data_IF_314796686441
#
_entry.id   IF_314796686441
#
_cell.length_a   1.000
_cell.length_b   1.000
_cell.length_c   1.000
_cell.angle_alpha   90.00
_cell.angle_beta   90.00
_cell.angle_gamma   90.00
#
_symmetry.space_group_name_H-M   'P 1'
#
loop_
_entity.id
_entity.type
_entity.pdbx_description
1 polymer ?
#
# COMPACT_ATOMS: atom_id res chain seq x y z
N UNK A 1 -3.96 56.18 -35.05
CA UNK A 1 -2.52 55.53 -35.13
C UNK A 1 -2.55 54.69 -34.28
N UNK A 2 -2.80 53.55 -33.23
CA UNK A 2 -2.65 52.48 -34.07
C UNK A 2 -3.67 51.83 -32.87
N UNK A 3 -5.16 50.84 -32.92
CA UNK A 3 -5.77 50.59 -32.46
C UNK A 3 -5.67 48.75 -32.28
N UNK A 4 -5.70 48.43 -30.72
CA UNK A 4 -5.98 46.81 -30.25
C UNK A 4 -7.45 46.50 -31.31
N UNK A 5 -7.29 45.13 -31.44
CA UNK A 5 -8.59 44.57 -31.95
C UNK A 5 -9.24 44.05 -31.35
N UNK A 6 -10.11 44.23 -30.70
CA UNK A 6 -11.14 43.45 -29.87
C UNK A 6 -11.42 41.96 -31.08
N UNK A 7 -11.64 41.01 -29.67
CA UNK A 7 -11.85 39.58 -30.27
C UNK A 7 -13.20 39.26 -30.24
N UNK A 8 -14.12 38.98 -31.69
CA UNK A 8 -15.49 39.07 -31.38
C UNK A 8 -15.95 37.64 -30.74
N UNK A 9 -16.71 37.60 -29.96
CA UNK A 9 -17.07 36.02 -30.29
C UNK A 9 -18.21 35.78 -30.95
N UNK A 10 -17.77 34.46 -31.46
CA UNK A 10 -18.98 33.45 -32.59
C UNK A 10 -19.98 33.39 -32.46
N UNK A 11 -21.02 34.01 -32.52
CA UNK A 11 -23.37 33.69 -32.49
C UNK A 11 -22.77 32.80 -33.54
N UNK A 12 -23.23 31.27 -32.83
CA UNK A 12 -23.76 30.04 -33.71
C UNK A 12 -25.11 30.52 -34.09
N UNK A 13 -25.34 30.66 -35.49
CA UNK A 13 -26.71 30.99 -36.14
C UNK A 13 -27.66 29.54 -36.08
N UNK A 14 -28.71 29.73 -35.46
CA UNK A 14 -29.47 28.73 -35.49
C UNK A 14 -30.11 28.11 -36.71
N UNK A 15 -29.68 27.16 -37.48
CA UNK A 15 -30.63 26.62 -38.74
C UNK A 15 -31.96 25.85 -38.01
N UNK A 16 -32.79 26.32 -38.03
CA UNK A 16 -33.99 25.06 -38.24
C UNK A 16 -33.82 24.07 -38.82
N UNK A 17 -33.71 22.52 -38.64
CA UNK A 17 -33.65 21.40 -39.93
C UNK A 17 -34.81 20.95 -39.20
N UNK A 18 -35.84 20.62 -39.87
CA UNK A 18 -37.42 20.02 -40.25
C UNK A 18 -37.14 18.40 -40.32
N UNK A 19 -37.05 17.93 -38.99
CA UNK A 19 -37.00 16.50 -39.50
C UNK A 19 -38.20 15.51 -39.59
N UNK A 20 -38.73 15.05 -39.98
CA UNK A 20 -39.36 13.89 -40.28
C UNK A 20 -39.67 12.93 -39.35
N UNK A 21 -40.66 11.85 -39.22
CA UNK A 21 -40.90 11.52 -38.12
C UNK A 21 -40.32 10.14 -37.90
N UNK A 22 -39.11 9.33 -38.11
CA UNK A 22 -38.84 8.53 -37.83
C UNK A 22 -37.10 8.46 -38.01
N UNK A 23 -36.42 9.78 -36.79
CA UNK A 23 -35.21 10.07 -36.86
C UNK A 23 -34.60 9.06 -35.26
N UNK A 24 -33.34 8.55 -34.75
CA UNK A 24 -33.49 8.41 -33.90
C UNK A 24 -33.17 9.71 -32.82
N UNK A 25 -33.54 10.48 -31.57
CA UNK A 25 -33.09 11.13 -30.94
C UNK A 25 -31.79 11.43 -30.94
N UNK A 26 -31.18 12.92 -31.10
CA UNK A 26 -29.57 13.22 -30.71
C UNK A 26 -28.86 12.32 -29.30
N UNK A 27 -27.63 11.49 -29.76
CA UNK A 27 -27.28 11.01 -28.78
C UNK A 27 -26.28 11.96 -28.51
N UNK A 28 -26.47 12.76 -26.95
CA UNK A 28 -25.88 13.41 -26.11
C UNK A 28 -24.62 12.91 -25.95
N UNK A 29 -23.52 12.69 -26.53
CA UNK A 29 -22.15 12.02 -26.19
C UNK A 29 -22.01 13.45 -24.94
N UNK A 30 -21.98 12.97 -24.24
CA UNK A 30 -21.38 13.55 -22.52
C UNK A 30 -20.21 13.32 -22.17
N UNK A 31 -18.84 14.90 -22.34
CA UNK A 31 -17.65 14.95 -22.68
C UNK A 31 -17.36 14.02 -21.14
N UNK A 32 -16.20 12.46 -22.04
CA UNK A 32 -15.79 11.98 -21.19
C UNK A 32 -14.62 12.97 -19.99
N UNK A 33 -15.22 13.35 -19.29
CA UNK A 33 -14.31 14.58 -18.19
C UNK A 33 -13.09 13.35 -17.49
N UNK A 34 -11.91 13.55 -17.73
CA UNK A 34 -10.96 12.73 -17.13
C UNK A 34 -11.33 11.82 -16.09
N UNK A 35 -11.31 10.40 -16.55
CA UNK A 35 -10.89 9.33 -15.58
C UNK A 35 -9.83 9.10 -14.72
N UNK A 36 -10.50 10.06 -13.97
CA UNK A 36 -9.81 10.08 -12.38
C UNK A 36 -9.69 7.94 -11.98
N UNK A 37 -7.93 7.49 -12.63
CA UNK A 37 -8.05 6.01 -12.16
C UNK A 37 -8.76 5.62 -10.89
N UNK A 38 -9.36 4.92 -10.75
CA UNK A 38 -9.73 4.70 -9.26
C UNK A 38 -8.61 3.61 -9.15
N UNK A 39 -7.83 3.64 -7.88
CA UNK A 39 -6.91 2.53 -7.31
C UNK A 39 -7.60 1.51 -6.75
N UNK A 40 -9.07 1.69 -6.69
CA UNK A 40 -9.99 -0.14 -5.96
C UNK A 40 -10.50 -0.24 -6.86
N UNK A 41 -10.51 -2.01 -7.11
CA UNK A 41 -11.80 -2.78 -7.54
C UNK A 41 -12.40 -3.48 -6.80
N UNK A 42 -13.00 -4.22 -6.55
CA UNK A 42 -14.62 -5.16 -6.13
C UNK A 42 -13.93 -6.70 -6.51
N UNK A 43 -14.72 -7.33 -5.35
CA UNK A 43 -14.53 -8.92 -5.83
C UNK A 43 -15.06 -9.62 -7.00
N UNK A 44 -16.02 -8.71 -7.73
CA UNK A 44 -16.55 -9.39 -8.04
C UNK A 44 -15.92 -9.10 -9.92
N UNK A 45 -15.58 -7.89 -9.69
CA UNK A 45 -14.65 -7.31 -10.92
C UNK A 45 -13.37 -8.50 -11.17
N UNK A 46 -12.93 -8.50 -9.78
CA UNK A 46 -11.75 -9.26 -9.98
C UNK A 46 -12.00 -10.98 -10.54
N UNK A 47 -13.33 -11.27 -9.67
CA UNK A 47 -13.64 -12.73 -10.13
C UNK A 47 -14.13 -13.19 -11.58
N UNK A 48 -14.29 -11.82 -12.23
CA UNK A 48 -14.72 -11.86 -13.64
C UNK A 48 -13.90 -12.02 -15.03
N UNK A 49 -12.13 -11.85 -13.99
CA UNK A 49 -11.44 -11.48 -14.73
C UNK A 49 -9.85 -12.06 -14.22
N UNK A 50 -10.74 -13.23 -13.72
CA UNK A 50 -9.09 -14.42 -13.52
C UNK A 50 -9.08 -15.39 -14.38
N UNK A 51 -9.92 -15.65 -15.29
CA UNK A 51 -9.28 -16.22 -16.67
C UNK A 51 -8.67 -15.55 -17.55
N UNK A 52 -8.46 -13.80 -17.29
CA UNK A 52 -7.59 -12.77 -18.04
C UNK A 52 -5.70 -13.09 -18.14
N UNK A 53 -4.87 -13.88 -18.97
CA UNK A 53 -3.77 -14.21 -18.88
C UNK A 53 -3.01 -12.54 -18.75
N UNK A 54 -3.36 -11.67 -19.03
CA UNK A 54 -2.72 -10.78 -18.50
C UNK A 54 -3.19 -9.93 -17.37
N UNK A 55 -3.63 -10.87 -15.98
CA UNK A 55 -4.08 -10.50 -14.86
C UNK A 55 -2.86 -11.33 -14.09
N UNK A 56 -2.45 -10.60 -13.00
CA UNK A 56 -1.59 -10.69 -12.52
C UNK A 56 -1.78 -10.40 -10.42
N UNK A 57 -2.66 -11.62 -9.77
CA UNK A 57 -2.90 -11.51 -8.38
C UNK A 57 -1.67 -11.59 -7.39
N UNK A 58 -1.54 -10.61 -6.93
CA UNK A 58 -0.23 -10.21 -6.04
C UNK A 58 -0.98 -10.81 -4.44
N UNK A 59 -0.62 -11.42 -3.26
CA UNK A 59 -0.95 -11.42 -2.12
C UNK A 59 0.47 -10.58 -1.66
N UNK A 60 -0.18 -9.90 -0.46
CA UNK A 60 1.28 -8.93 0.19
C UNK A 60 0.68 -9.16 1.40
N UNK A 61 0.37 -10.18 1.80
CA UNK A 61 0.17 -10.05 3.38
C UNK A 61 1.59 -10.23 4.22
N UNK A 62 1.44 -9.06 5.65
CA UNK A 62 2.28 -9.50 6.08
C UNK A 62 1.72 -9.81 7.43
N UNK A 63 2.20 -11.00 8.36
CA UNK A 63 1.81 -10.75 9.71
C UNK A 63 2.58 -9.72 11.21
N UNK A 64 2.12 -8.81 11.55
CA UNK A 64 2.22 -7.89 12.02
C UNK A 64 1.55 -7.77 13.38
N UNK A 65 1.67 -8.39 14.79
CA UNK A 65 1.01 -8.82 15.97
C UNK A 65 1.75 -6.97 16.40
N UNK A 66 0.44 -6.42 17.35
CA UNK A 66 0.72 -5.86 18.00
C UNK A 66 1.66 -5.84 19.04
N UNK A 67 2.27 -4.72 19.62
CA UNK A 67 3.29 -4.64 20.58
C UNK A 67 2.94 -4.70 21.75
N UNK A 68 4.12 -5.68 22.33
CA UNK A 68 3.42 -5.87 23.78
C UNK A 68 4.13 -5.30 24.74
N UNK A 69 5.53 -4.92 24.45
CA UNK A 69 6.55 -3.63 25.21
C UNK A 69 6.98 -2.30 24.15
N UNK A 70 7.74 -1.47 24.71
CA UNK A 70 8.34 -0.44 24.02
C UNK A 70 9.40 -1.14 23.14
N UNK A 71 9.57 -1.10 21.72
CA UNK A 71 10.79 -1.40 20.81
C UNK A 71 10.01 -2.96 20.16
N UNK A 72 9.09 -3.36 20.45
CA UNK A 72 8.73 -5.31 20.18
C UNK A 72 8.24 -4.83 18.60
N UNK A 73 9.43 -5.67 17.70
CA UNK A 73 9.05 -5.78 16.49
C UNK A 73 9.06 -7.08 16.18
N UNK A 74 7.55 -7.67 16.02
CA UNK A 74 7.90 -9.31 15.47
C UNK A 74 7.01 -9.50 13.95
N UNK A 75 7.37 -9.06 12.95
CA UNK A 75 7.16 -9.05 11.23
C UNK A 75 7.40 -10.32 11.20
N UNK A 76 6.16 -10.76 10.13
CA UNK A 76 6.92 -12.36 9.93
C UNK A 76 6.34 -12.63 8.16
N UNK A 77 6.61 -12.81 7.58
CA UNK A 77 5.97 -13.23 5.84
C UNK A 77 4.85 -14.07 6.13
N UNK A 78 3.54 -12.84 4.98
CA UNK A 78 2.37 -14.10 5.41
C UNK A 78 2.44 -15.15 4.36
N UNK A 79 3.13 -15.63 3.82
CA UNK A 79 3.31 -16.97 2.61
C UNK A 79 2.96 -18.36 3.53
N UNK A 80 2.96 -18.39 4.89
CA UNK A 80 2.17 -19.76 4.72
C UNK A 80 0.60 -19.09 4.85
N UNK A 81 -0.19 -18.40 5.21
CA UNK A 81 -1.23 -17.83 5.54
C UNK A 81 -1.88 -17.99 4.09
N UNK A 82 -1.26 -17.47 2.57
CA UNK A 82 -1.27 -17.40 1.38
C UNK A 82 -1.69 -19.04 0.93
N UNK A 83 -0.32 -19.78 1.73
CA UNK A 83 -0.12 -21.35 0.36
C UNK A 83 -1.35 -21.72 1.92
N UNK A 84 -1.88 -21.68 2.33
CA UNK A 84 -3.32 -22.30 3.45
C UNK A 84 -4.64 -22.10 2.56
N UNK A 85 -4.81 -21.10 2.46
CA UNK A 85 -5.47 -20.32 1.51
C UNK A 85 -5.92 -19.04 0.48
N UNK A 86 -5.93 -18.70 -0.39
CA UNK A 86 -5.43 -18.03 -1.14
C UNK A 86 -6.47 -17.95 -2.71
N UNK A 87 -6.44 -16.68 -3.21
CA UNK A 87 -7.53 -16.21 -4.29
C UNK A 87 -7.00 -17.09 -5.43
N UNK A 88 -7.78 -17.40 -6.46
CA UNK A 88 -7.54 -18.55 -7.25
C UNK A 88 -6.46 -17.53 -8.29
N UNK A 89 -4.91 -18.38 -8.94
CA UNK A 89 -4.04 -17.86 -9.58
C UNK A 89 -2.74 -17.01 -8.55
N UNK A 90 -3.84 -16.47 -7.35
CA UNK A 90 -2.86 -15.71 -6.62
C UNK A 90 -1.33 -16.35 -6.31
N UNK A 91 -0.51 -15.24 -6.70
CA UNK A 91 1.04 -15.68 -6.10
C UNK A 91 0.93 -14.80 -4.58
N UNK A 92 1.98 -15.52 -3.99
CA UNK A 92 2.87 -14.14 -2.48
C UNK A 92 3.87 -13.24 -2.88
N UNK A 93 3.98 -11.84 -3.22
CA UNK A 93 4.71 -11.39 -3.16
C UNK A 93 5.20 -11.03 -1.61
N UNK A 94 6.36 -11.17 -1.07
CA UNK A 94 6.84 -11.24 0.18
C UNK A 94 7.08 -9.89 0.52
N UNK A 95 6.67 -9.12 1.09
CA UNK A 95 7.00 -7.30 1.47
C UNK A 95 8.47 -7.25 2.43
N UNK A 96 8.90 -8.42 3.10
CA UNK A 96 9.51 -8.25 3.59
C UNK A 96 10.93 -8.73 3.56
N UNK A 97 10.91 -9.54 3.21
CA UNK A 97 12.37 -10.35 2.43
C UNK A 97 12.50 -9.94 1.32
N UNK A 98 11.67 -10.49 0.41
CA UNK A 98 11.78 -9.93 -0.97
C UNK A 98 12.06 -8.45 -1.92
N UNK A 99 10.57 -7.95 -1.21
CA UNK A 99 10.27 -6.66 -1.87
C UNK A 99 10.24 -5.20 -0.62
N UNK A 100 11.80 -5.41 0.02
CA UNK A 100 12.06 -4.19 0.69
C UNK A 100 13.14 -4.02 0.88
N UNK A 101 14.28 -2.53 0.81
CA UNK A 101 15.42 -2.60 0.26
C UNK A 101 16.38 -2.99 1.60
N UNK A 102 17.17 -3.86 1.53
CA UNK A 102 18.30 -4.46 2.26
C UNK A 102 18.98 -3.34 3.19
N UNK A 103 19.04 -3.25 4.32
CA UNK A 103 19.86 -2.48 5.36
C UNK A 103 19.47 -1.33 5.10
N UNK A 104 18.52 -0.95 5.13
CA UNK A 104 17.57 0.41 5.22
C UNK A 104 17.50 0.51 6.67
N UNK A 105 17.70 1.93 7.65
CA UNK A 105 17.74 2.36 8.81
C UNK A 105 16.06 2.03 9.41
N UNK A 106 15.35 0.87 8.56
CA UNK A 106 13.92 1.00 9.02
C UNK A 106 13.23 0.09 8.32
N UNK A 107 12.01 -0.90 8.87
CA UNK A 107 11.79 -1.37 8.04
C UNK A 107 11.32 -1.35 7.05
N UNK A 108 10.48 -1.95 5.76
CA UNK A 108 9.74 -2.29 4.92
C UNK A 108 10.53 -1.22 3.86
N UNK A 109 11.36 -0.20 4.21
CA UNK A 109 12.06 0.20 2.99
C UNK A 109 11.70 0.51 1.54
N UNK A 110 10.95 0.79 0.79
CA UNK A 110 10.73 1.12 -0.64
C UNK A 110 11.99 0.92 -1.27
N UNK A 111 11.97 -1.08 -2.05
CA UNK A 111 13.18 -1.29 -2.71
C UNK A 111 13.09 -0.74 -4.07
N UNK A 112 15.18 -0.47 -4.17
CA UNK A 112 15.38 0.07 -5.82
C UNK A 112 14.32 -0.85 -7.05
N UNK A 113 14.46 -0.25 -8.11
CA UNK A 113 14.05 -0.75 -9.17
C UNK A 113 14.49 -1.87 -9.62
N UNK A 114 15.80 -2.15 -9.86
CA UNK A 114 15.97 -3.34 -10.18
C UNK A 114 15.90 -4.36 -9.20
N UNK A 115 15.31 -4.45 -7.94
CA UNK A 115 15.40 -5.42 -6.72
C UNK A 115 13.81 -5.51 -7.54
N UNK A 116 13.26 -4.39 -7.61
CA UNK A 116 11.53 -4.90 -7.98
C UNK A 116 11.44 -5.40 -9.13
N UNK A 117 12.34 -4.95 -9.94
CA UNK A 117 12.22 -5.53 -11.43
C UNK A 117 12.41 -7.41 -11.31
N UNK A 118 13.27 -7.52 -10.44
CA UNK A 118 13.76 -9.22 -10.69
C UNK A 118 12.91 -9.87 -9.51
N UNK A 119 12.28 -9.24 -8.48
CA UNK A 119 11.33 -10.24 -7.83
C UNK A 119 9.86 -10.39 -8.50
N UNK A 120 9.33 -8.90 -9.32
CA UNK A 120 8.04 -9.24 -9.80
C UNK A 120 8.24 -9.50 -11.07
N UNK A 121 9.28 -9.87 -12.03
CA UNK A 121 9.38 -10.83 -13.16
C UNK A 121 9.03 -12.07 -12.79
N UNK A 122 9.84 -12.64 -11.37
CA UNK A 122 9.87 -13.91 -11.23
C UNK A 122 8.36 -14.55 -10.36
N UNK A 123 7.28 -13.08 -9.95
CA UNK A 123 5.77 -13.44 -10.10
C UNK A 123 5.25 -13.37 -11.20
N UNK A 124 5.88 -13.22 -12.94
CA UNK A 124 5.37 -13.22 -13.83
C UNK A 124 4.70 -11.74 -13.90
N UNK A 125 4.74 -10.79 -13.75
CA UNK A 125 4.62 -9.36 -14.25
C UNK A 125 5.58 -8.88 -15.07
N UNK A 126 4.46 -8.64 -15.86
CA UNK A 126 5.49 -8.03 -17.67
C UNK A 126 4.93 -6.47 -17.73
N UNK A 127 5.20 -5.87 -18.97
CA UNK A 127 4.67 -4.72 -19.25
C UNK A 127 3.17 -4.47 -19.53
N UNK A 128 2.56 -5.81 -19.73
CA UNK A 128 1.26 -6.06 -20.30
C UNK A 128 0.21 -6.27 -19.35
N UNK A 129 1.02 -6.40 -18.56
CA UNK A 129 0.11 -7.31 -17.24
C UNK A 129 -0.75 -6.10 -15.70
N UNK A 130 -2.09 -6.80 -16.06
CA UNK A 130 -2.62 -5.69 -14.59
C UNK A 130 -2.47 -6.48 -13.36
N UNK A 131 -1.83 -5.80 -12.82
CA UNK A 131 -1.73 -6.49 -11.32
C UNK A 131 -2.78 -5.86 -10.16
N UNK A 132 -3.22 -6.97 -9.58
CA UNK A 132 -4.11 -6.67 -8.37
C UNK A 132 -3.41 -7.20 -7.23
N UNK A 133 -3.39 -6.17 -6.25
CA UNK A 133 -2.66 -6.45 -4.99
C UNK A 133 -4.17 -6.92 -3.24
N UNK A 134 -3.86 -7.80 -3.21
CA UNK A 134 -4.65 -8.01 -1.64
C UNK A 134 -3.67 -8.58 -0.95
N UNK A 135 -4.56 -8.63 0.54
CA UNK A 135 -4.03 -9.34 1.86
C UNK A 135 -5.38 -9.30 2.25
N UNK A 136 -4.72 -10.60 3.61
CA UNK A 136 -5.70 -10.97 3.46
C UNK A 136 -6.51 -10.38 5.29
N UNK A 137 -6.57 -9.35 5.36
CA UNK A 137 -6.67 -8.71 6.69
C UNK A 137 -6.98 -7.49 6.23
N UNK A 138 -6.38 -6.12 6.37
CA UNK A 138 -7.71 -5.22 6.55
C UNK A 138 -7.07 -3.98 5.21
N UNK A 139 -6.43 -4.01 4.22
CA UNK A 139 -5.96 -3.51 2.95
C UNK A 139 -4.71 -3.03 3.61
N UNK A 140 -4.02 -2.65 4.68
CA UNK A 140 -3.00 -1.99 4.77
C UNK A 140 -1.38 -2.29 3.71
N UNK A 141 -1.47 -3.47 3.88
CA UNK A 141 -0.07 -4.05 3.13
C UNK A 141 -0.55 -4.11 1.88
N UNK A 142 -1.91 -4.21 1.36
CA UNK A 142 -2.19 -3.89 -0.03
C UNK A 142 -1.89 -2.84 -0.51
N UNK A 143 -2.21 -1.93 0.14
CA UNK A 143 -1.90 0.13 0.17
C UNK A 143 -0.25 0.44 0.29
N UNK A 144 0.33 -0.32 1.24
CA UNK A 144 1.87 -0.52 1.26
C UNK A 144 2.80 -0.51 -0.32
N UNK A 145 2.23 -2.00 -0.69
CA UNK A 145 2.55 -2.49 -2.37
C UNK A 145 2.12 -1.32 -3.21
N UNK A 146 1.47 -1.17 -3.45
CA UNK A 146 0.50 -0.03 -4.00
C UNK A 146 1.39 1.25 -3.87
N UNK A 147 1.41 1.81 -3.10
CA UNK A 147 2.53 2.95 -2.54
C UNK A 147 3.37 2.85 -3.60
N UNK A 148 4.35 1.63 -2.80
CA UNK A 148 5.63 1.54 -3.36
C UNK A 148 5.50 1.02 -4.89
N UNK A 149 4.59 -0.18 -5.25
CA UNK A 149 4.56 0.10 -7.09
C UNK A 149 4.45 1.72 -7.68
N UNK A 150 3.62 2.71 -7.09
CA UNK A 150 3.09 3.46 -7.79
C UNK A 150 4.64 4.24 -8.18
N UNK A 151 5.66 4.71 -7.05
CA UNK A 151 7.15 5.18 -6.78
C UNK A 151 7.89 4.27 -7.71
N UNK A 152 7.66 3.33 -8.56
CA UNK A 152 8.52 2.53 -9.42
C UNK A 152 7.78 2.74 -10.68
N UNK A 153 6.73 3.73 -10.56
CA UNK A 153 6.28 3.54 -12.06
C UNK A 153 5.11 2.96 -12.33
N UNK A 154 4.57 1.89 -11.75
CA UNK A 154 3.79 0.44 -11.91
C UNK A 154 2.45 0.82 -11.58
N UNK A 155 1.62 1.09 -12.42
CA UNK A 155 0.13 1.05 -11.85
C UNK A 155 -0.44 -0.12 -11.54
N UNK A 156 -0.95 -0.21 -10.21
CA UNK A 156 -1.35 -1.60 -9.49
C UNK A 156 -2.91 -1.28 -9.12
N UNK A 157 -3.61 -2.02 -9.35
CA UNK A 157 -5.13 -2.31 -8.33
C UNK A 157 -4.99 -2.85 -7.11
N UNK A 158 -5.80 -2.43 -6.01
CA UNK A 158 -5.95 -2.82 -5.53
C UNK A 158 -7.92 -3.12 -4.89
N UNK A 159 -7.55 -4.46 -4.42
CA UNK A 159 -8.84 -5.20 -4.00
C UNK A 159 -9.40 -4.52 -2.91
N UNK A 160 -10.51 -4.31 -2.89
CA UNK A 160 -11.34 -3.46 -1.49
C UNK A 160 -11.59 -4.21 -1.07
N UNK A 161 -11.03 -4.29 0.29
CA UNK A 161 -11.18 -5.31 1.50
C UNK A 161 -10.94 -6.58 1.36
N UNK A 162 -9.84 -6.87 0.56
CA UNK A 162 -8.93 -8.12 0.57
C UNK A 162 -10.03 -9.18 0.51
N UNK A 163 -8.42 -10.30 0.64
CA UNK A 163 -9.36 -11.70 0.89
C UNK A 163 -10.66 -11.64 1.69
N UNK A 164 -11.06 -10.89 2.95
CA UNK A 164 -12.03 -10.91 3.51
C UNK A 164 -13.21 -10.76 3.12
N UNK A 165 -12.75 -9.54 2.27
CA UNK A 165 -14.51 -9.29 1.95
C UNK A 165 -14.41 -10.53 -0.09
N UNK A 166 -13.53 -11.11 -0.19
CA UNK A 166 -13.45 -12.24 -0.92
C UNK A 166 -14.40 -13.05 -0.88
N UNK A 167 -14.27 -13.84 0.45
CA UNK A 167 -14.83 -15.01 1.12
C UNK A 167 -16.24 -14.43 2.09
N UNK A 168 -16.03 -13.10 2.20
CA UNK A 168 -17.45 -12.96 2.42
C UNK A 168 -18.56 -12.76 1.26
N UNK A 169 -17.94 -12.48 0.20
CA UNK A 169 -18.69 -13.08 -0.91
C UNK A 169 -19.25 -14.09 -1.31
N UNK A 170 -19.10 -15.47 -0.65
CA UNK A 170 -19.09 -17.08 -1.06
C UNK A 170 -18.07 -17.24 -2.42
N UNK A 171 -17.00 -16.26 -2.75
CA UNK A 171 -15.81 -16.58 -3.70
C UNK A 171 -14.88 -18.01 -3.78
N UNK A 172 -14.88 -18.73 -4.76
CA UNK A 172 -14.05 -19.40 -4.51
C UNK A 172 -12.37 -19.42 -4.02
N UNK A 173 -11.57 -20.14 -3.67
CA UNK A 173 -10.79 -20.06 -3.03
C UNK A 173 -9.66 -21.12 -3.47
N UNK A 174 -8.64 -21.19 -3.44
CA UNK A 174 -7.17 -22.10 -3.94
C UNK A 174 -7.02 -22.54 -2.55
N UNK A 175 -6.71 -24.01 -1.95
CA UNK A 175 -6.21 -24.44 -0.72
C UNK A 175 -4.95 -25.55 -0.94
N UNK A 176 -4.68 -25.15 -0.09
CA UNK A 176 -3.45 -26.12 -0.07
C UNK A 176 -4.07 -28.07 -0.45
N UNK A 177 -4.88 -28.17 -0.20
CA UNK A 177 -5.35 -29.62 0.20
C UNK A 177 -5.84 -29.70 -1.81
N UNK A 178 -6.42 -28.52 -2.04
CA UNK A 178 -6.67 -28.55 -3.84
C UNK A 178 -5.44 -29.20 -4.75
N UNK A 179 -4.37 -28.84 -4.42
CA UNK A 179 -3.29 -28.66 -5.07
C UNK A 179 -2.53 -30.40 -5.33
N UNK A 180 -2.86 -30.57 -4.00
CA UNK A 180 -2.38 -31.87 -4.18
C UNK A 180 -3.48 -32.95 -3.85
N UNK A 181 -4.52 -32.99 -4.56
CA UNK A 181 -5.21 -33.79 -5.18
C UNK A 181 -5.30 -33.66 -6.98
N UNK A 182 -5.04 -32.64 -7.26
CA UNK A 182 -3.94 -32.64 -8.67
C UNK A 182 -2.72 -33.14 -8.98
N UNK A 183 -2.04 -32.98 -8.01
CA UNK A 183 -1.01 -33.87 -7.81
C UNK A 183 -1.14 -35.48 -7.56
N UNK A 184 -1.88 -35.75 -7.56
CA UNK A 184 -2.11 -37.08 -7.20
C UNK A 184 -2.88 -38.11 -7.87
N UNK A 185 -3.39 -37.21 -9.31
CA UNK A 185 -4.25 -37.88 -10.05
C UNK A 185 -2.99 -37.43 -11.60
N UNK A 186 -1.99 -36.98 -11.14
CA UNK A 186 -0.71 -37.02 -12.51
C UNK A 186 0.53 -38.56 -11.97
N UNK A 187 0.35 -38.89 -10.69
CA UNK A 187 1.43 -39.50 -10.16
C UNK A 187 0.44 -41.07 -10.36
N UNK A 188 -1.10 -41.43 -10.33
CA UNK A 188 -1.38 -42.73 -10.46
C UNK A 188 -1.05 -43.11 -11.99
N UNK A 189 -0.37 -43.29 -12.43
CA UNK A 189 -0.40 -43.68 -13.62
C UNK A 189 1.23 -44.63 -13.97
N UNK A 190 1.43 -44.80 -12.87
CA UNK A 190 3.22 -45.83 -12.25
C UNK A 190 2.59 -46.66 -11.22
N UNK A 191 2.95 -47.37 -11.32
CA UNK A 191 3.11 -48.92 -10.57
C UNK A 191 2.01 -49.84 -9.72
N UNK A 192 1.16 -50.42 -10.14
CA UNK A 192 0.59 -51.68 -9.40
C UNK A 192 1.20 -52.51 -9.47
N UNK A 193 2.59 -52.81 -8.31
CA UNK A 193 2.56 -53.98 -7.87
C UNK A 193 3.19 -54.13 -6.47
N UNK A 194 2.24 -55.27 -5.92
CA UNK A 194 2.09 -56.21 -4.72
C UNK A 194 3.29 -55.72 -3.68
N UNK A 195 2.79 -55.43 -2.36
CA UNK A 195 3.66 -56.32 -0.86
C UNK A 195 3.06 -55.95 0.38
N UNK A 196 2.35 -56.74 0.82
CA UNK A 196 2.19 -56.77 2.27
C UNK A 196 2.77 -56.74 3.07
N UNK A 197 3.05 -56.68 4.38
CA UNK A 197 4.47 -56.89 5.29
C UNK A 197 3.91 -55.70 6.45
N UNK A 198 3.86 -56.52 7.64
CA UNK A 198 3.33 -56.46 8.70
C UNK A 198 4.98 -56.30 9.74
N UNK A 199 4.61 -55.52 11.06
CA UNK A 199 5.19 -55.37 12.48
C UNK A 199 6.03 -54.19 12.96
N UNK A 200 5.74 -53.72 13.72
CA UNK A 200 6.57 -53.33 15.28
C UNK A 200 7.59 -52.09 15.16
N UNK A 201 7.18 -51.03 15.68
CA UNK A 201 7.39 -50.50 16.98
C UNK A 201 8.46 -49.82 17.10
N UNK A 202 8.72 -48.76 17.86
CA UNK A 202 9.51 -47.91 18.73
C UNK A 202 10.41 -46.84 18.45
N UNK A 203 9.51 -45.87 19.84
CA UNK A 203 10.01 -44.58 19.78
C UNK A 203 11.33 -43.95 19.63
N UNK A 204 12.00 -42.77 19.34
CA UNK A 204 13.01 -42.11 19.61
C UNK A 204 12.30 -40.59 19.38
N UNK A 205 12.81 -39.64 20.32
CA UNK A 205 12.56 -38.33 20.46
C UNK A 205 13.49 -37.81 19.77
N UNK A 206 12.69 -36.33 18.99
CA UNK A 206 13.02 -35.70 17.65
C UNK A 206 14.64 -35.00 18.44
N UNK A 207 15.73 -34.71 17.89
CA UNK A 207 16.96 -34.06 17.95
C UNK A 207 17.61 -33.86 16.45
N UNK A 208 17.81 -32.46 16.75
CA UNK A 208 18.49 -31.93 15.47
C UNK A 208 17.29 -31.17 14.38
N UNK A 209 17.39 -29.42 14.64
CA UNK A 209 17.17 -28.61 13.67
C UNK A 209 17.55 -28.63 12.48
N UNK A 210 16.67 -29.22 11.42
CA UNK A 210 17.24 -29.13 9.89
C UNK A 210 16.70 -27.79 9.24
N UNK A 211 17.40 -26.96 8.73
CA UNK A 211 17.14 -26.00 8.39
C UNK A 211 16.51 -26.23 7.02
N UNK A 212 15.11 -25.63 6.85
CA UNK A 212 13.88 -25.79 6.29
C UNK A 212 14.56 -24.76 5.20
N UNK A 213 15.29 -24.96 3.66
CA UNK A 213 15.75 -24.68 2.89
C UNK A 213 14.12 -24.79 2.07
N UNK A 214 13.33 -23.56 2.60
CA UNK A 214 12.25 -22.72 1.69
C UNK A 214 12.80 -22.99 0.09
N UNK A 215 12.52 -23.58 -0.25
CA UNK A 215 12.51 -24.18 -1.48
C UNK A 215 10.98 -23.94 -2.18
N UNK A 216 11.03 -22.36 -3.20
CA UNK A 216 9.96 -21.95 -3.80
C UNK A 216 9.15 -22.68 -4.61
N UNK A 217 7.92 -22.73 -3.40
CA UNK A 217 7.14 -23.81 -3.86
C UNK A 217 6.47 -23.29 -5.88
N UNK A 218 6.75 -23.90 -6.00
CA UNK A 218 6.93 -23.74 -8.01
C UNK A 218 5.50 -22.61 -8.47
N UNK A 219 6.16 -22.12 -8.92
CA UNK A 219 4.85 -20.99 -9.57
C UNK A 219 3.55 -21.84 -10.36
N UNK A 220 2.16 -21.68 -10.11
CA UNK A 220 2.01 -21.56 -11.30
C UNK A 220 1.93 -21.67 -12.57
N UNK A 221 2.51 -21.87 -13.58
CA UNK A 221 3.29 -22.06 -15.24
C UNK A 221 2.29 -21.08 -15.79
N UNK A 222 2.59 -19.85 -15.72
CA UNK A 222 1.47 -18.93 -16.03
C UNK A 222 2.29 -18.16 -17.56
N UNK A 223 2.92 -18.98 -18.09
CA UNK A 223 3.45 -18.84 -19.45
C UNK A 223 4.63 -18.01 -19.95
N UNK A 224 5.35 -17.59 -21.01
CA UNK A 224 6.45 -17.21 -21.18
C UNK A 224 5.57 -15.69 -20.62
N UNK A 225 6.19 -14.68 -20.32
CA UNK A 225 6.08 -13.24 -19.63
C UNK A 225 7.16 -12.53 -20.35
N UNK A 226 6.36 -11.78 -20.68
CA UNK A 226 7.36 -10.61 -21.44
C UNK A 226 8.69 -9.95 -20.27
N UNK A 227 9.37 -8.53 -20.86
CA UNK A 227 10.15 -7.47 -20.06
C UNK A 227 8.85 -6.66 -18.97
N UNK A 228 9.88 -6.51 -17.83
CA UNK A 228 9.04 -5.50 -17.23
C UNK A 228 9.89 -4.47 -17.29
N UNK A 229 9.38 -2.61 -17.47
CA UNK A 229 10.12 -2.15 -17.33
C UNK A 229 9.73 -0.67 -15.86
N UNK A 230 10.65 -0.45 -15.41
CA UNK A 230 10.44 0.14 -13.82
C UNK A 230 10.63 1.10 -13.98
N UNK A 231 10.36 2.76 -13.79
CA UNK A 231 10.90 3.72 -13.73
C UNK A 231 10.34 4.49 -12.41
N UNK A 232 11.74 4.63 -11.67
CA UNK A 232 11.62 5.58 -10.52
C UNK A 232 10.70 6.91 -10.30
N UNK A 233 9.27 7.18 -9.89
CA UNK A 233 9.12 8.06 -9.45
C UNK A 233 9.23 8.76 -7.68
N UNK A 234 10.18 9.36 -7.86
CA UNK A 234 10.65 10.34 -6.51
C UNK A 234 9.83 11.31 -5.87
N UNK A 235 8.60 11.53 -6.52
CA UNK A 235 7.57 12.88 -6.55
C UNK A 235 6.71 12.21 -5.38
N UNK A 236 6.31 11.16 -4.92
CA UNK A 236 5.55 10.39 -4.29
C UNK A 236 6.23 9.97 -3.12
N UNK A 237 7.33 9.97 -2.74
CA UNK A 237 7.92 10.08 -1.04
C UNK A 237 8.54 11.31 -1.08
N UNK A 238 8.31 11.56 0.47
CA UNK A 238 8.83 12.76 1.33
C UNK A 238 10.65 12.47 2.41
N UNK A 239 11.44 12.80 1.88
CA UNK A 239 12.61 12.23 2.74
C UNK A 239 12.67 13.14 4.38
N UNK A 240 13.31 12.28 4.69
CA UNK A 240 13.45 13.20 6.45
C UNK A 240 14.00 14.29 6.29
N UNK A 241 14.93 15.22 5.52
CA UNK A 241 15.46 16.50 5.26
C UNK A 241 13.89 17.00 4.68
N UNK A 242 12.99 17.14 4.02
CA UNK A 242 11.78 17.29 3.71
C UNK A 242 10.85 17.65 4.20
N UNK A 243 10.61 16.59 5.54
CA UNK A 243 10.14 16.47 7.18
C UNK A 243 10.67 17.77 7.95
N UNK A 244 12.15 17.39 8.25
CA UNK A 244 12.75 18.70 8.59
C UNK A 244 12.34 19.95 8.31
N UNK A 245 12.07 20.15 6.87
CA UNK A 245 11.96 21.54 6.57
C UNK A 245 10.77 22.06 6.55
N UNK A 246 9.41 20.89 6.74
CA UNK A 246 8.42 21.43 6.84
C UNK A 246 8.00 21.94 8.43
N UNK A 247 9.12 20.93 9.38
CA UNK A 247 9.15 21.14 11.05
C UNK A 247 9.29 22.84 11.04
N UNK A 248 10.40 23.03 10.13
CA UNK A 248 11.05 24.57 10.35
C UNK A 248 10.51 25.56 9.94
N UNK A 249 9.48 25.17 9.18
CA UNK A 249 8.66 26.31 8.16
C UNK A 249 9.37 26.50 6.59
N UNK A 250 10.53 26.23 6.49
CA UNK A 250 10.98 26.12 5.18
C UNK A 250 10.25 25.52 3.99
N UNK A 251 9.36 24.67 4.31
CA UNK A 251 8.81 23.98 3.06
C UNK A 251 6.83 23.93 3.32
N UNK A 252 5.82 24.75 2.78
CA UNK A 252 5.36 25.12 3.00
C UNK A 252 3.77 23.29 2.83
N UNK A 253 3.84 22.97 3.50
CA UNK A 253 2.94 21.02 3.21
C UNK A 253 1.97 21.00 4.28
N UNK A 254 1.19 20.11 4.66
CA UNK A 254 0.10 19.80 5.48
C UNK A 254 1.27 18.25 5.89
N UNK A 255 1.95 18.24 7.03
CA UNK A 255 2.44 17.34 7.49
C UNK A 255 1.41 16.26 8.52
N UNK A 256 0.85 15.26 8.28
CA UNK A 256 -0.28 14.06 8.58
C UNK A 256 0.25 12.69 8.92
N UNK A 257 -0.14 12.67 10.62
CA UNK A 257 0.18 11.42 11.11
C UNK A 257 -1.09 10.43 11.27
N UNK A 258 -0.48 9.03 10.09
CA UNK A 258 -1.96 8.26 9.95
C UNK A 258 -1.96 7.14 11.25
N UNK A 259 -1.08 7.54 12.23
CA UNK A 259 -1.47 6.62 13.70
C UNK A 259 -2.76 6.90 14.16
N UNK A 260 -3.45 5.87 15.05
CA UNK A 260 -4.57 6.04 16.04
C UNK A 260 -4.29 7.30 17.23
N UNK A 261 -5.20 7.92 17.44
CA UNK A 261 -4.93 9.33 18.34
C UNK A 261 -4.18 8.79 19.68
N UNK A 262 -4.09 7.68 20.24
CA UNK A 262 -3.53 7.19 21.55
C UNK A 262 -1.73 7.23 21.13
N UNK A 263 -1.61 6.90 19.90
CA UNK A 263 -0.38 6.55 19.28
C UNK A 263 0.37 8.39 18.98
N UNK A 264 -0.53 8.61 18.63
CA UNK A 264 -0.47 10.04 18.33
C UNK A 264 0.12 10.89 19.64
N UNK A 265 -0.87 10.72 20.58
CA UNK A 265 -0.81 11.49 21.49
C UNK A 265 0.26 11.14 22.97
N UNK A 266 1.04 9.77 22.45
CA UNK A 266 1.76 9.34 23.06
C UNK A 266 1.93 8.35 24.03
N UNK A 267 0.28 7.88 24.31
CA UNK A 267 -0.33 7.32 25.54
C UNK A 267 0.10 5.63 25.15
N UNK A 268 -0.42 5.20 24.07
CA UNK A 268 -0.05 4.22 23.33
C UNK A 268 1.60 3.67 23.57
N UNK A 269 1.46 2.11 23.78
CA UNK A 269 2.82 1.27 23.83
C UNK A 269 3.19 1.57 22.08
N UNK A 270 4.75 1.49 21.63
CA UNK A 270 4.80 1.96 20.23
C UNK A 270 6.43 0.85 20.94
N UNK A 271 6.34 0.66 18.95
CA UNK A 271 7.35 0.14 18.54
C UNK A 271 8.74 0.52 18.10
N UNK A 272 8.63 2.47 18.34
CA UNK A 272 9.66 3.18 18.14
C UNK A 272 10.59 3.31 19.11
N UNK A 273 11.64 3.87 18.99
CA UNK A 273 12.67 4.21 19.46
C UNK A 273 12.06 5.43 21.01
N UNK A 274 10.72 6.48 20.53
CA UNK A 274 10.10 7.53 21.16
C UNK A 274 8.76 7.50 21.21
N UNK A 275 7.94 7.63 22.16
CA UNK A 275 6.44 8.25 21.65
C UNK A 275 6.54 9.31 21.24
N UNK A 276 4.87 9.38 20.75
CA UNK A 276 4.31 11.17 20.44
C UNK A 276 4.55 11.72 18.63
N UNK A 277 4.48 12.06 18.51
CA UNK A 277 4.28 13.01 17.29
C UNK A 277 5.31 13.76 16.87
N UNK A 278 5.54 14.06 15.27
CA UNK A 278 6.40 14.98 14.59
C UNK A 278 5.64 16.65 14.57
N UNK A 279 5.93 17.35 15.25
CA UNK A 279 5.69 19.14 15.93
C UNK A 279 5.16 19.51 14.52
N UNK A 280 3.97 19.59 14.67
CA UNK A 280 3.26 20.80 13.49
C UNK A 280 2.37 19.43 12.72
N UNK A 281 2.15 18.69 13.24
CA UNK A 281 1.26 17.33 12.73
C UNK A 281 -0.15 17.52 12.94
N UNK A 282 -0.58 17.22 12.01
CA UNK A 282 -2.20 16.66 12.06
C UNK A 282 -2.69 15.23 12.22
N UNK A 283 -3.17 14.75 13.19
CA UNK A 283 -4.16 13.51 13.07
C UNK A 283 -4.82 13.38 12.12
N UNK A 284 -4.94 12.24 11.37
CA UNK A 284 -5.75 11.78 10.79
C UNK A 284 -5.52 10.01 10.76
N UNK A 285 -5.66 9.20 11.66
CA UNK A 285 -5.52 7.93 11.68
C UNK A 285 -5.94 7.53 10.21
N UNK A 286 -5.32 5.92 9.62
CA UNK A 286 -5.88 5.61 8.45
C UNK A 286 -6.84 4.55 9.06
N UNK A 287 -6.86 4.28 9.69
CA UNK A 287 -8.09 3.14 10.12
C UNK A 287 -9.71 3.85 10.15
N UNK A 288 -9.64 5.56 10.29
CA UNK A 288 -10.77 6.59 10.71
C UNK A 288 -11.53 6.51 8.65
N UNK A 289 -10.06 5.82 7.70
CA UNK A 289 -10.57 6.10 6.23
C UNK A 289 -11.20 4.51 6.30
N UNK A 290 -11.35 3.69 6.86
CA UNK A 290 -11.74 2.38 6.72
C UNK A 290 -13.00 2.01 7.22
N UNK A 291 -14.16 0.86 6.08
CA UNK A 291 -14.76 0.83 6.86
C UNK A 291 -14.31 -0.95 7.80
N UNK A 292 -15.08 -1.34 8.18
CA UNK A 292 -15.17 -2.83 8.82
C UNK A 292 -14.74 -3.96 7.31
N UNK A 293 -13.52 -4.70 7.76
CA UNK A 293 -12.83 -5.50 6.79
C UNK A 293 -12.07 -4.87 6.22
N UNK A 294 -12.05 -3.53 6.71
CA UNK A 294 -10.68 -3.14 5.77
C UNK A 294 -11.08 -2.20 4.66
N UNK A 295 -12.05 -2.39 4.11
CA UNK A 295 -12.63 -1.57 2.69
C UNK A 295 -12.20 -0.12 2.86
N UNK A 296 -12.20 0.79 2.01
CA UNK A 296 -12.17 2.13 2.19
C UNK A 296 -13.51 2.80 2.15
N UNK A 297 -13.56 3.51 3.13
CA UNK A 297 -14.99 4.70 3.15
C UNK A 297 -15.31 5.00 1.89
N UNK A 298 -16.31 5.08 1.51
CA UNK A 298 -17.34 5.29 0.08
C UNK A 298 -17.31 6.77 0.03
N UNK A 299 -17.29 7.05 -1.37
CA UNK A 299 -16.97 8.57 -1.93
C UNK A 299 -17.28 9.68 -0.88
N UNK A 300 -18.69 9.85 -0.74
CA UNK A 300 -19.64 11.33 -0.18
C UNK A 300 -18.73 10.97 1.74
N UNK A 301 -18.30 9.87 2.62
CA UNK A 301 -18.00 9.60 3.63
C UNK A 301 -16.71 10.13 3.90
N UNK A 302 -15.70 9.55 2.71
CA UNK A 302 -14.16 9.49 2.55
C UNK A 302 -14.06 11.13 2.56
N UNK A 303 -14.84 11.74 1.58
CA UNK A 303 -14.43 13.09 1.52
C UNK A 303 -14.47 14.09 2.83
N UNK A 304 -15.97 13.49 3.68
CA UNK A 304 -16.53 14.30 4.77
C UNK A 304 -14.90 14.02 5.67
N UNK A 305 -14.78 12.70 5.79
CA UNK A 305 -13.31 12.32 6.77
C UNK A 305 -12.00 13.31 6.54
N UNK A 306 -11.67 13.27 5.33
CA UNK A 306 -10.44 13.81 4.75
C UNK A 306 -10.66 15.56 4.45
N UNK A 307 -11.71 15.83 4.50
CA UNK A 307 -12.04 17.58 4.44
C UNK A 307 -12.24 18.00 6.07
N UNK A 308 -12.68 17.15 7.01
CA UNK A 308 -12.17 17.56 8.34
C UNK A 308 -10.89 17.99 9.35
N UNK A 309 -9.66 17.03 8.41
CA UNK A 309 -8.83 16.58 8.90
C UNK A 309 -7.56 17.73 7.84
N UNK A 310 -8.26 18.03 6.59
CA UNK A 310 -7.71 18.90 5.44
C UNK A 310 -8.67 19.51 4.62
N UNK A 311 -9.06 20.82 4.60
CA UNK A 311 -10.03 21.13 4.17
C UNK A 311 -9.82 21.26 2.60
N UNK A 312 -10.95 21.66 1.96
CA UNK A 312 -10.36 21.39 0.30
C UNK A 312 -9.93 22.61 -0.48
N UNK A 313 -10.33 24.03 0.13
CA UNK A 313 -9.45 24.72 0.17
C UNK A 313 -7.93 24.94 0.72
N UNK A 314 -7.04 24.07 0.90
CA UNK A 314 -5.79 23.81 1.43
C UNK A 314 -5.08 23.17 0.55
N UNK A 315 -4.48 23.56 -0.84
CA UNK A 315 -4.02 22.98 -1.98
C UNK A 315 -2.62 23.06 -1.58
N UNK A 316 -1.58 22.58 -0.36
CA UNK A 316 -0.86 22.30 -0.01
C UNK A 316 -0.31 20.99 -0.60
N UNK A 317 0.87 20.82 -0.38
CA UNK A 317 1.88 19.17 -0.91
C UNK A 317 1.05 18.51 0.91
N UNK A 318 0.87 17.75 0.59
CA UNK A 318 0.16 16.63 1.58
C UNK A 318 1.89 15.83 1.88
N UNK A 319 1.82 15.60 2.96
CA UNK A 319 3.09 14.78 3.45
C UNK A 319 2.75 13.90 4.82
N UNK A 320 2.53 12.71 4.65
CA UNK A 320 1.48 11.18 5.18
C UNK A 320 2.68 10.47 5.84
N UNK A 321 2.74 10.27 6.97
CA UNK A 321 4.06 9.37 7.54
C UNK A 321 3.22 8.63 8.83
N UNK A 322 3.61 7.83 9.31
CA UNK A 322 3.04 7.08 10.83
C UNK A 322 3.98 6.07 11.27
N UNK A 323 4.15 4.77 11.45
CA UNK A 323 5.11 4.35 12.06
C UNK A 323 6.38 4.07 11.07
N UNK A 324 5.73 3.13 10.08
CA UNK A 324 7.30 2.65 9.28
C UNK A 324 6.44 2.55 8.32
N UNK A 325 5.83 3.49 7.69
CA UNK A 325 5.36 3.48 6.03
C UNK A 325 3.83 2.93 5.56
N UNK A 326 3.42 1.79 6.66
CA UNK A 326 2.41 1.19 6.29
C UNK A 326 1.15 1.64 6.50
N UNK A 327 0.52 2.35 7.40
CA UNK A 327 -0.81 3.16 7.58
C UNK A 327 -0.58 4.42 6.61
N UNK A 328 0.59 4.51 6.83
CA UNK A 328 0.56 6.15 5.75
C UNK A 328 0.83 6.12 4.79
N UNK A 329 0.99 4.51 3.92
CA UNK A 329 0.39 4.31 2.64
C UNK A 329 -1.28 3.75 2.40
N UNK A 330 -2.10 3.53 3.06
CA UNK A 330 -3.58 3.23 3.19
C UNK A 330 -4.09 4.52 3.70
N UNK A 331 -3.60 5.56 4.31
CA UNK A 331 -3.89 6.80 4.19
C UNK A 331 -3.71 8.21 2.82
N UNK A 332 -2.57 7.48 2.42
CA UNK A 332 -2.25 8.16 0.98
C UNK A 332 -3.33 7.43 0.01
N UNK A 333 -3.53 6.29 0.05
CA UNK A 333 -4.59 5.68 -0.94
C UNK A 333 -5.93 6.03 -0.79
N UNK A 334 -6.30 6.43 0.88
CA UNK A 334 -7.68 7.19 0.88
C UNK A 334 -7.31 8.24 0.28
N UNK A 335 -6.44 9.44 0.51
CA UNK A 335 -6.45 10.95 -0.35
C UNK A 335 -6.56 11.04 -1.54
N UNK A 336 -5.66 9.95 -1.93
CA UNK A 336 -6.26 9.98 -3.75
C UNK A 336 -7.46 9.65 -4.47
N UNK A 337 -7.76 8.62 -3.76
CA UNK A 337 -8.87 8.10 -3.42
C UNK A 337 -9.92 9.36 -3.11
N UNK A 338 -10.00 9.81 -2.43
CA UNK A 338 -10.90 11.13 -2.11
C UNK A 338 -10.31 12.63 -3.62
N UNK A 339 -9.54 12.20 -4.11
CA UNK A 339 -9.00 12.98 -4.96
C UNK A 339 -8.09 13.89 -4.87
N UNK A 340 -7.21 14.10 -4.00
CA UNK A 340 -6.07 14.68 -3.71
C UNK A 340 -4.80 14.24 -4.56
N UNK A 341 -3.97 15.04 -5.16
CA UNK A 341 -3.57 14.62 -6.16
C UNK A 341 -1.71 14.87 -5.84
N UNK A 342 -1.26 16.04 -4.97
CA UNK A 342 -0.24 15.95 -4.12
C UNK A 342 0.37 15.78 -2.53
N UNK A 343 0.37 14.05 -3.01
CA UNK A 343 0.48 13.14 -1.91
C UNK A 343 1.52 12.62 -1.63
N UNK A 344 2.55 12.83 -0.65
CA UNK A 344 3.80 12.12 -0.38
C UNK A 344 3.85 11.23 0.67
N UNK A 345 4.15 10.19 0.94
CA UNK A 345 4.87 9.29 2.02
C UNK A 345 6.08 9.30 2.56
N UNK A 346 6.21 9.61 3.76
CA UNK A 346 7.47 9.85 4.36
C UNK A 346 8.17 8.53 4.72
N UNK A 347 8.65 7.67 4.16
CA UNK A 347 8.68 6.27 4.15
C UNK A 347 9.38 5.67 5.66
N UNK A 348 10.21 6.01 6.37
CA UNK A 348 11.08 6.08 7.08
C UNK A 348 9.94 6.21 8.47
N UNK A 349 9.17 7.48 8.66
CA UNK A 349 8.20 7.37 9.88
C UNK A 349 8.61 8.04 10.76
N UNK A 350 7.80 7.47 11.96
CA UNK A 350 8.66 7.18 13.03
C UNK A 350 9.74 6.51 13.28
N UNK A 351 9.48 5.42 12.69
CA UNK A 351 10.90 4.37 12.61
C UNK A 351 11.94 4.85 12.71
N UNK A 352 12.44 5.88 11.62
CA UNK A 352 13.41 6.79 11.08
C UNK A 352 13.78 7.94 11.96
N UNK A 353 12.45 9.56 12.66
CA UNK A 353 12.82 9.81 13.00
C UNK A 353 12.78 10.08 14.20
N UNK A 354 12.13 8.94 15.21
CA UNK A 354 12.39 8.91 16.70
C UNK A 354 13.57 8.16 17.05
N UNK A 355 14.72 7.42 16.14
CA UNK A 355 15.71 7.05 16.08
C UNK A 355 16.54 8.28 16.52
N UNK A 356 16.48 9.05 15.97
CA UNK A 356 17.52 10.46 16.30
C UNK A 356 16.78 11.37 16.86
N UNK A 357 17.94 11.25 18.37
CA UNK A 357 17.58 11.70 19.50
C UNK A 357 17.43 13.29 19.33
N UNK A 358 18.09 14.36 18.10
CA UNK A 358 18.09 15.60 18.16
C UNK A 358 17.04 15.66 17.60
N UNK A 359 16.11 14.78 16.74
CA UNK A 359 14.83 15.06 16.27
C UNK A 359 13.91 15.70 17.25
N UNK A 360 12.85 16.40 17.12
CA UNK A 360 11.81 17.30 17.99
C UNK A 360 10.45 15.60 18.23
N UNK A 361 10.14 15.63 19.28
CA UNK A 361 8.68 14.75 19.13
C UNK A 361 7.44 15.72 20.02
N UNK A 362 6.36 15.59 19.82
CA UNK A 362 5.33 16.23 20.90
C UNK A 362 4.73 14.75 21.66
N UNK A 363 4.30 15.27 22.95
CA UNK A 363 3.12 14.00 23.50
C UNK A 363 2.39 15.08 23.72
N UNK A 364 1.33 14.08 23.66
CA UNK A 364 -0.43 14.91 23.82
C UNK A 364 -1.25 15.33 22.57
N UNK A 365 -1.68 16.56 22.96
CA UNK A 365 -2.70 16.92 21.84
C UNK A 365 -2.18 18.22 20.88
N UNK A 366 -0.86 18.25 21.48
CA UNK A 366 -0.02 19.73 20.90
C UNK A 366 -0.50 20.88 21.33
N UNK A 367 -1.39 20.97 22.52
CA UNK A 367 -1.19 22.39 23.03
C UNK A 367 -0.01 22.87 23.80
N UNK A 368 0.60 23.57 23.15
CA UNK A 368 1.96 24.11 23.63
C UNK A 368 2.27 24.37 24.78
N UNK A 369 2.60 23.06 26.06
CA UNK A 369 3.24 23.45 27.03
C UNK A 369 4.36 24.58 27.32
N UNK A 370 4.21 26.23 27.93
CA UNK A 370 4.51 26.91 27.57
C UNK A 370 6.43 26.34 27.66
N UNK A 371 7.26 26.79 26.32
CA UNK A 371 8.54 26.58 26.25
C UNK A 371 9.13 26.86 27.46
N UNK A 372 10.00 25.72 27.89
CA UNK A 372 10.96 25.96 28.67
C UNK A 372 12.06 24.73 28.02
N UNK A 373 12.63 25.98 27.22
CA UNK A 373 14.06 25.23 26.03
C UNK A 373 14.01 26.07 24.56
N UNK A 374 14.45 27.21 25.34
CA UNK A 374 15.37 28.35 23.83
C UNK A 374 16.64 26.72 23.41
N UNK A 375 15.81 26.54 21.79
CA UNK A 375 17.25 26.24 21.07
C UNK A 375 18.38 26.76 21.03
N UNK A 376 19.30 26.01 21.58
CA UNK A 376 20.69 26.52 22.36
C UNK A 376 21.10 26.63 20.39
N UNK A 377 21.71 27.90 19.82
CA UNK A 377 22.14 28.24 18.90
C UNK A 377 23.50 27.19 18.77
N UNK A 378 23.97 26.38 17.74
CA UNK A 378 25.49 25.54 16.97
C UNK A 378 26.60 26.74 16.91
N UNK A 379 27.25 26.84 18.27
CA UNK A 379 28.64 27.54 17.54
C UNK A 379 29.10 28.41 18.99
N UNK A 380 29.87 27.94 19.98
CA UNK A 380 30.91 28.01 20.54
C UNK A 380 31.92 27.56 21.08
N UNK A 381 33.00 27.42 20.35
CA UNK A 381 34.55 26.58 20.79
C UNK A 381 34.69 26.89 22.24
N UNK A 382 34.73 25.73 23.58
CA UNK A 382 35.29 26.28 24.48
C UNK A 382 36.45 26.36 24.67
N UNK A 383 37.36 27.44 25.33
CA UNK A 383 38.84 27.11 25.55
C UNK A 383 39.06 26.34 26.86
N UNK A 384 40.19 25.75 26.48
CA UNK A 384 40.92 24.83 27.49
C UNK A 384 41.50 25.55 28.81
N UNK A 385 41.10 25.10 30.18
CA UNK A 385 41.49 26.08 31.10
C UNK A 385 41.24 24.56 32.10
#
# INVERSE_FOLDING_TARGET
MTALPTVVSPQVASAAVTSGPDAPGPVTLVPVTSTRVRPLVDAAWLAARLGDPTLVVLDVTVDLPRPLHDGDHQSRSGRPGWADTRIPTAQHLDLLDDFAEPGASYHFAHPSAARAQSVLEGLGVDDASTVVLYDSADGFWSARAWWSLRGLGLHALVLDGGLTAWLGDDRAVETADADADADADADADADADGGAGDSDAISGAPSDASEIDATIAAPTDLGPRGTLTLVEDPSVWASRDDVIDIVAGARSAALVCALGADQFTGEATTRYSRRGHIPTSINLPARDLAQPAGRLLDAPELGRVVGQALPDEDDREIVVYCGGGISASYAALGLVSAGRSRVRVYDGSLEEWSADADLPLVLGDGTPAAAAGTLRPLGESRPLG
#
